data_IF_556747034747
#
_entry.id   IF_556747034747
#
_cell.length_a   1.000
_cell.length_b   1.000
_cell.length_c   1.000
_cell.angle_alpha   90.00
_cell.angle_beta   90.00
_cell.angle_gamma   90.00
#
_symmetry.space_group_name_H-M   'P 1'
#
loop_
_entity.id
_entity.type
_entity.pdbx_description
1 polymer ?
#
# COMPACT_ATOMS: atom_id res chain seq x y z
N UNK A 1 -12.12 -14.96 -11.79
CA UNK A 1 -12.61 -14.55 -10.32
C UNK A 1 -12.68 -12.99 -10.36
N UNK A 2 -13.54 -12.32 -9.86
CA UNK A 2 -13.34 -11.11 -9.06
C UNK A 2 -12.51 -10.43 -8.36
N UNK A 3 -11.72 -9.93 -8.22
CA UNK A 3 -10.37 -10.08 -7.37
C UNK A 3 -10.64 -7.97 -7.03
N UNK A 4 -11.13 -7.43 -5.27
CA UNK A 4 -10.50 -6.31 -5.32
C UNK A 4 -9.13 -6.36 -4.52
N UNK A 5 -8.12 -5.31 -5.43
CA UNK A 5 -6.73 -4.84 -4.96
C UNK A 5 -6.54 -3.75 -4.30
N UNK A 6 -6.59 -4.32 -3.01
CA UNK A 6 -5.84 -2.85 -2.68
C UNK A 6 -4.56 -1.90 -3.35
N UNK A 7 -4.35 -1.09 -3.52
CA UNK A 7 -3.44 -0.26 -4.12
C UNK A 7 -2.60 0.74 -3.23
N UNK A 8 -1.42 0.45 -2.46
CA UNK A 8 -0.67 1.55 -1.64
C UNK A 8 0.14 2.87 -2.47
N UNK A 9 0.71 2.67 -4.03
CA UNK A 9 0.76 3.62 -4.63
C UNK A 9 0.88 3.13 -6.02
N UNK A 10 1.61 3.70 -7.30
CA UNK A 10 1.08 3.40 -8.53
C UNK A 10 2.66 2.48 -8.78
N UNK A 11 3.79 2.64 -8.44
CA UNK A 11 5.28 1.80 -8.21
C UNK A 11 4.96 0.40 -7.96
N UNK A 12 4.25 0.47 -6.43
CA UNK A 12 3.96 -1.17 -6.31
C UNK A 12 2.92 -1.64 -6.99
N UNK A 13 2.00 -1.10 -7.78
CA UNK A 13 0.56 -1.42 -8.75
C UNK A 13 1.26 -2.42 -9.79
N UNK A 14 2.37 -2.26 -10.50
CA UNK A 14 3.27 -1.95 -11.82
C UNK A 14 3.03 -4.04 -11.91
N UNK A 15 3.91 -4.48 -11.37
CA UNK A 15 3.96 -5.51 -11.44
C UNK A 15 2.75 -6.74 -10.98
N UNK A 16 2.02 -6.30 -9.92
CA UNK A 16 0.74 -7.33 -9.67
C UNK A 16 -0.27 -7.13 -10.37
N UNK A 17 -0.14 -5.84 -10.72
CA UNK A 17 -1.09 -5.94 -12.26
C UNK A 17 -1.19 -6.61 -12.97
N UNK A 18 0.08 -6.25 -13.95
CA UNK A 18 0.58 -6.69 -14.99
C UNK A 18 0.23 -8.83 -14.55
N UNK A 19 0.86 -9.33 -13.59
CA UNK A 19 0.64 -10.45 -13.42
C UNK A 19 -0.45 -10.95 -13.09
N UNK A 20 -1.55 -10.43 -12.84
CA UNK A 20 -2.51 -10.64 -12.28
C UNK A 20 -3.78 -10.94 -13.58
N UNK A 21 -3.34 -9.53 -14.55
CA UNK A 21 -3.89 -9.70 -16.05
C UNK A 21 -3.52 -10.60 -16.52
N UNK A 22 -2.26 -10.68 -16.71
CA UNK A 22 -1.70 -12.14 -17.84
C UNK A 22 -2.48 -13.37 -17.19
N UNK A 23 -3.04 -13.94 -15.72
CA UNK A 23 -3.26 -14.76 -15.20
C UNK A 23 -4.74 -14.43 -15.34
N UNK A 24 -5.82 -13.55 -16.65
CA UNK A 24 -7.25 -13.16 -16.39
C UNK A 24 -7.77 -13.21 -15.46
N UNK A 25 -7.26 -12.25 -14.31
CA UNK A 25 -8.07 -12.36 -12.90
C UNK A 25 -9.06 -10.81 -13.20
N UNK A 26 -10.24 -10.66 -13.11
CA UNK A 26 -10.94 -9.77 -13.27
C UNK A 26 -10.86 -8.41 -12.24
N UNK A 27 -9.47 -7.42 -12.14
CA UNK A 27 -9.19 -6.74 -11.01
C UNK A 27 -10.22 -5.36 -11.12
N UNK A 28 -10.55 -4.99 -9.55
CA UNK A 28 -10.89 -3.48 -9.00
C UNK A 28 -9.96 -3.48 -8.79
N UNK A 29 -9.29 -1.86 -8.81
CA UNK A 29 -8.51 -0.94 -7.47
C UNK A 29 -8.99 -0.44 -6.53
N UNK A 30 -8.47 -0.95 -5.31
CA UNK A 30 -9.04 0.08 -4.18
C UNK A 30 -7.91 0.67 -3.66
N UNK A 31 -8.00 2.05 -3.36
CA UNK A 31 -7.16 3.11 -2.86
C UNK A 31 -8.01 3.44 -1.69
N UNK A 32 -7.59 3.41 -0.81
CA UNK A 32 -7.22 3.72 0.42
C UNK A 32 -6.02 3.51 1.61
N UNK A 33 -5.60 4.53 1.92
CA UNK A 33 -4.15 4.88 2.37
C UNK A 33 -3.97 6.13 3.68
N UNK A 34 -4.75 6.20 4.84
CA UNK A 34 -4.97 6.81 5.78
C UNK A 34 -3.93 6.93 6.39
N UNK A 35 -2.83 6.07 6.03
CA UNK A 35 -1.32 6.58 6.73
C UNK A 35 -0.31 7.56 5.51
N UNK A 36 -0.64 7.75 4.17
CA UNK A 36 0.36 8.08 4.02
C UNK A 36 0.35 9.73 4.26
N UNK A 37 1.76 10.57 4.71
CA UNK A 37 1.42 11.89 5.03
C UNK A 37 2.52 12.25 4.54
N UNK A 38 3.22 13.35 4.25
CA UNK A 38 1.74 14.52 4.41
C UNK A 38 1.59 14.51 3.39
N UNK A 39 0.13 15.59 2.86
CA UNK A 39 -0.56 15.93 2.13
C UNK A 39 -0.08 15.85 0.86
N UNK A 40 1.02 15.96 0.59
CA UNK A 40 1.96 16.31 -0.27
C UNK A 40 2.60 14.82 -0.95
N UNK A 41 2.91 14.09 -0.03
CA UNK A 41 3.19 12.85 -0.66
C UNK A 41 1.89 11.82 -0.76
N UNK A 42 0.97 11.82 -0.49
CA UNK A 42 -0.35 11.36 -0.83
C UNK A 42 -1.16 11.83 -1.82
N UNK A 43 -0.57 13.23 -2.24
CA UNK A 43 -1.15 13.55 -3.81
C UNK A 43 -0.28 12.97 -4.50
N UNK A 44 0.98 13.46 -4.23
CA UNK A 44 1.84 12.68 -5.53
C UNK A 44 1.78 10.81 -5.99
N UNK A 45 1.52 10.23 -4.41
CA UNK A 45 1.15 9.03 -4.67
C UNK A 45 -0.30 8.75 -5.23
N UNK A 46 -1.32 9.36 -4.90
CA UNK A 46 -2.48 8.97 -5.89
C UNK A 46 -2.91 9.59 -6.87
N UNK A 47 -2.34 11.18 -7.75
CA UNK A 47 -2.20 11.39 -8.66
C UNK A 47 -1.39 10.65 -9.68
N UNK A 48 0.03 9.80 -9.38
CA UNK A 48 0.40 8.60 -9.76
C UNK A 48 -0.87 7.51 -10.07
N UNK A 49 -0.90 6.85 -9.20
CA UNK A 49 -1.75 5.68 -9.05
C UNK A 49 -3.18 5.63 -10.00
N UNK A 50 -3.65 7.03 -10.11
CA UNK A 50 -4.83 7.05 -10.65
C UNK A 50 -4.33 7.24 -11.99
N UNK A 51 -3.41 7.83 -12.81
CA UNK A 51 -2.86 8.22 -13.93
C UNK A 51 -2.80 6.32 -14.41
N UNK A 52 -2.03 5.53 -13.78
CA UNK A 52 -1.55 4.05 -13.50
C UNK A 52 -2.80 3.39 -13.96
N UNK A 53 -3.93 3.37 -13.07
CA UNK A 53 -5.42 2.87 -13.08
C UNK A 53 -5.92 3.13 -14.38
N UNK A 54 -6.22 4.27 -14.74
CA UNK A 54 -6.38 4.82 -16.36
C UNK A 54 -6.16 4.22 -17.06
N UNK A 55 -4.62 3.74 -17.42
CA UNK A 55 -3.75 4.05 -18.52
C UNK A 55 -3.82 2.62 -18.55
N UNK A 56 -4.16 1.81 -17.62
CA UNK A 56 -4.41 0.42 -17.50
C UNK A 56 -6.12 0.00 -18.03
N UNK A 57 -6.61 0.88 -17.60
CA UNK A 57 -8.26 0.30 -17.54
C UNK A 57 -8.69 -0.20 -17.09
N UNK A 58 -8.11 0.04 -15.64
CA UNK A 58 -8.55 -0.86 -13.92
C UNK A 58 -9.76 0.26 -13.59
N UNK A 59 -10.54 -0.32 -13.17
CA UNK A 59 -11.73 0.28 -12.32
C UNK A 59 -11.61 0.66 -11.12
N UNK A 60 -11.53 1.14 -10.32
CA UNK A 60 -10.96 2.12 -9.04
C UNK A 60 -12.46 2.36 -8.21
N UNK A 61 -11.84 1.59 -6.70
CA UNK A 61 -13.34 2.13 -5.94
C UNK A 61 -12.26 2.94 -4.84
N UNK A 62 -13.04 4.07 -4.53
CA UNK A 62 -11.72 5.60 -4.21
C UNK A 62 -12.63 5.64 -2.52
N UNK A 63 -11.47 5.73 -1.50
CA UNK A 63 -11.87 6.22 0.05
C UNK A 63 -11.40 7.51 0.28
N UNK A 64 -11.18 8.95 -0.20
CA UNK A 64 -10.55 9.69 0.00
C UNK A 64 -10.65 10.66 1.29
N UNK A 65 -10.02 9.76 1.91
CA UNK A 65 -9.75 10.44 3.60
C UNK A 65 -8.47 10.50 4.02
N UNK A 66 -7.91 11.75 4.19
CA UNK A 66 -6.54 11.24 4.72
C UNK A 66 -6.03 11.30 5.74
N UNK A 67 -6.96 10.76 6.46
CA UNK A 67 -6.62 10.17 8.02
C UNK A 67 -5.53 10.66 9.02
N UNK A 68 -4.96 11.47 8.86
CA UNK A 68 -3.43 12.03 9.50
C UNK A 68 -4.03 12.01 11.11
N UNK A 69 -4.93 12.34 11.64
CA UNK A 69 -5.44 12.40 13.56
C UNK A 69 -5.59 11.03 13.84
N UNK A 70 -6.40 10.54 12.95
CA UNK A 70 -7.22 9.82 13.35
C UNK A 70 -6.19 8.18 13.56
N UNK A 71 -4.88 8.60 12.50
CA UNK A 71 -4.12 7.36 12.39
C UNK A 71 -2.89 7.66 12.96
N UNK A 72 -2.36 9.02 13.44
CA UNK A 72 -1.33 9.26 14.45
C UNK A 72 -1.75 8.79 16.09
N UNK A 73 -2.90 9.61 16.24
CA UNK A 73 -3.81 9.12 17.41
C UNK A 73 -3.37 7.25 17.53
N UNK A 74 -3.90 6.68 16.84
CA UNK A 74 -3.81 4.72 17.07
C UNK A 74 -2.38 4.50 17.17
N UNK A 75 -1.04 4.96 16.78
CA UNK A 75 0.38 4.96 16.57
C UNK A 75 1.26 5.54 17.13
N UNK A 76 0.78 6.42 17.94
CA UNK A 76 2.11 7.34 18.58
C UNK A 76 2.60 7.20 19.71
N UNK A 77 1.71 5.95 20.07
CA UNK A 77 1.94 5.68 21.98
C UNK A 77 2.21 3.81 21.80
N UNK A 78 2.58 3.70 20.65
CA UNK A 78 2.76 1.87 20.33
C UNK A 78 4.46 1.78 19.58
N UNK A 79 4.61 1.31 20.57
CA UNK A 79 6.26 0.67 20.29
C UNK A 79 6.22 -0.38 19.70
N UNK A 80 5.88 -0.81 18.71
CA UNK A 80 5.73 -1.73 17.74
C UNK A 80 4.49 -2.76 17.57
N UNK A 81 3.77 -3.16 16.70
CA UNK A 81 3.79 -2.60 15.41
C UNK A 81 2.61 -1.63 14.79
N UNK A 82 2.95 -0.43 14.52
CA UNK A 82 2.55 0.63 14.23
C UNK A 82 2.03 -0.03 12.80
N UNK A 83 2.82 -0.96 12.31
CA UNK A 83 2.30 -1.33 11.01
C UNK A 83 1.32 -2.34 11.01
N UNK A 84 0.91 -3.13 11.95
CA UNK A 84 -0.02 -3.50 12.07
C UNK A 84 -1.40 -3.09 12.47
N UNK A 85 -1.49 -1.82 13.09
CA UNK A 85 -2.50 -1.05 12.68
C UNK A 85 -2.35 -0.40 11.39
N UNK A 86 -1.70 -0.21 10.86
CA UNK A 86 -1.82 0.32 9.33
C UNK A 86 -1.87 -0.57 8.35
N UNK A 87 -2.02 -1.91 8.26
CA UNK A 87 -2.42 -3.21 7.97
C UNK A 87 -3.82 -3.37 8.01
N UNK A 88 -3.87 -3.60 9.39
CA UNK A 88 -5.50 -3.52 10.05
C UNK A 88 -6.70 -2.54 9.69
N UNK A 89 -6.60 -1.47 9.41
CA UNK A 89 -7.41 -0.19 9.12
C UNK A 89 -7.35 -0.54 7.70
N UNK A 90 -6.49 -0.61 6.96
CA UNK A 90 -6.36 -0.80 5.40
C UNK A 90 -7.53 -2.08 5.27
N UNK A 91 -7.20 -3.17 5.47
CA UNK A 91 -7.82 -4.81 5.14
C UNK A 91 -9.28 -4.42 5.91
N UNK A 92 -9.63 -3.77 7.22
CA UNK A 92 -10.63 -3.66 7.28
C UNK A 92 -11.80 -3.04 6.64
N UNK A 93 -11.26 -1.87 5.96
CA UNK A 93 -12.79 -1.91 4.67
C UNK A 93 -12.15 -2.26 3.47
N UNK A 94 -10.98 -2.31 3.26
CA UNK A 94 -11.13 -3.38 1.78
C UNK A 94 -11.75 -4.81 2.10
N UNK A 95 -11.60 -5.39 2.89
CA UNK A 95 -12.61 -6.86 3.19
C UNK A 95 -13.65 -6.74 3.06
N UNK A 96 -14.16 -5.96 4.16
CA UNK A 96 -16.01 -5.20 4.17
C UNK A 96 -16.52 -4.66 2.66
N UNK A 97 -15.53 -3.81 2.35
CA UNK A 97 -16.23 -3.52 0.91
C UNK A 97 -16.00 -4.35 -0.81
N UNK A 98 -14.75 -5.54 0.15
CA UNK A 98 -15.19 -6.77 -1.06
C UNK A 98 -16.64 -7.52 -1.03
N UNK A 99 -16.93 -7.62 0.28
CA UNK A 99 -17.95 -8.18 0.76
C UNK A 99 -18.96 -7.70 0.48
N UNK A 100 -19.50 -6.37 0.48
CA UNK A 100 -20.54 -5.51 0.23
C UNK A 100 -20.82 -5.31 -1.13
N UNK A 101 -19.32 -5.46 -2.03
CA UNK A 101 -19.45 -5.47 -3.42
C UNK A 101 -19.55 -6.93 -4.54
N UNK A 102 -19.67 -8.01 -4.10
CA UNK A 102 -19.47 -9.13 -4.37
C UNK A 102 -18.20 -9.38 -4.96
N UNK A 103 -17.30 -9.37 -4.86
CA UNK A 103 -16.02 -9.65 -5.37
C UNK A 103 -15.96 -10.97 -4.15
N UNK A 104 -14.99 -11.98 -5.22
CA UNK A 104 -14.87 -13.41 -4.94
C UNK A 104 -13.66 -13.25 -3.75
N UNK A 105 -12.18 -12.33 -3.87
CA UNK A 105 -11.53 -11.99 -3.19
C UNK A 105 -11.35 -10.87 -2.68
N UNK A 106 -10.18 -10.80 -1.67
CA UNK A 106 -9.49 -9.49 -2.04
C UNK A 106 -7.52 -9.66 -2.01
N UNK A 107 -7.56 -8.83 -2.41
CA UNK A 107 -5.23 -8.90 -2.54
C UNK A 107 -4.92 -7.55 -2.11
N UNK A 108 -3.69 -7.29 -1.67
CA UNK A 108 -3.01 -5.78 -1.96
C UNK A 108 -1.19 -6.01 -2.32
N UNK A 109 -0.77 -4.95 -3.10
CA UNK A 109 -0.15 -4.78 -3.68
C UNK A 109 1.56 -4.66 -3.10
N UNK A 110 0.83 -4.43 -1.40
CA UNK A 110 1.59 -4.42 -0.24
C UNK A 110 2.98 -5.55 -0.47
N UNK A 111 2.09 -6.82 -1.06
CA UNK A 111 2.98 -8.49 -0.98
C UNK A 111 4.07 -7.88 -2.42
N UNK A 112 4.24 -6.84 -3.08
CA UNK A 112 5.27 -6.84 -3.86
C UNK A 112 6.51 -6.35 -3.02
N UNK A 113 6.35 -5.54 -1.62
CA UNK A 113 7.51 -4.96 -1.39
C UNK A 113 8.41 -5.73 -0.62
N UNK A 114 9.81 -5.73 -0.78
CA UNK A 114 10.77 -7.05 0.35
C UNK A 114 10.41 -6.11 1.28
N UNK A 115 10.58 -4.58 1.80
CA UNK A 115 10.48 -3.92 2.76
C UNK A 115 9.41 -4.23 4.24
N UNK A 116 8.43 -4.77 3.49
CA UNK A 116 7.44 -4.54 4.71
C UNK A 116 7.13 -6.19 5.09
N UNK A 117 6.38 -6.20 6.57
CA UNK A 117 6.12 -7.67 7.03
C UNK A 117 5.24 -8.15 6.52
N UNK A 118 6.20 -9.04 5.81
CA UNK A 118 4.81 -10.13 4.44
C UNK A 118 3.94 -11.08 5.81
N UNK A 119 4.95 -11.58 6.97
CA UNK A 119 4.24 -12.74 7.70
C UNK A 119 2.48 -11.86 8.53
N UNK A 120 3.04 -10.71 8.72
CA UNK A 120 1.89 -9.60 9.46
C UNK A 120 1.11 -8.97 7.75
N UNK A 121 1.44 -8.99 7.28
CA UNK A 121 0.56 -8.77 5.79
C UNK A 121 -0.78 -9.64 6.03
N UNK A 122 -0.21 -11.46 5.45
CA UNK A 122 -0.89 -12.29 5.39
C UNK A 122 -1.50 -12.48 7.16
N UNK A 123 -1.56 -12.82 7.67
CA UNK A 123 -2.04 -13.22 9.08
C UNK A 123 -2.88 -11.88 9.21
N UNK A 124 -2.86 -10.53 8.86
CA UNK A 124 -3.88 -9.66 9.35
C UNK A 124 -5.06 -9.49 7.93
N UNK A 125 -4.77 -9.95 6.92
CA UNK A 125 -5.34 -9.97 5.68
C UNK A 125 -6.33 -11.59 6.10
N UNK A 126 -5.90 -12.43 6.36
CA UNK A 126 -6.66 -13.78 6.59
C UNK A 126 -7.56 -13.56 8.04
N UNK A 127 -7.44 -12.47 9.07
CA UNK A 127 -7.91 -12.34 9.96
C UNK A 127 -9.34 -11.78 9.09
N UNK A 128 -9.29 -10.68 8.33
CA UNK A 128 -9.80 -9.87 7.83
C UNK A 128 -10.98 -10.87 6.63
N UNK A 129 -10.44 -11.93 5.88
CA UNK A 129 -10.83 -12.53 4.88
C UNK A 129 -12.16 -13.26 5.73
N UNK A 130 -11.66 -13.94 7.34
CA UNK A 130 -12.40 -15.12 8.25
C UNK A 130 -13.50 -13.93 8.23
N UNK A 131 -13.18 -12.59 9.08
CA UNK A 131 -14.23 -11.64 9.66
C UNK A 131 -14.95 -11.65 8.77
N UNK A 132 -15.01 -11.24 7.57
CA UNK A 132 -16.11 -10.67 6.48
C UNK A 132 -16.64 -12.09 5.73
N UNK A 133 -16.02 -13.01 5.61
CA UNK A 133 -16.64 -14.21 4.38
C UNK A 133 -15.73 -14.00 3.41
N UNK A 134 -15.11 -13.29 3.12
CA UNK A 134 -14.46 -13.27 1.48
C UNK A 134 -12.71 -13.65 1.55
N UNK A 135 -13.03 -13.98 0.42
CA UNK A 135 -11.23 -15.14 0.34
C UNK A 135 -9.95 -14.17 0.11
N UNK A 136 -9.36 -14.00 0.90
CA UNK A 136 -7.88 -13.35 0.46
C UNK A 136 -7.16 -14.13 -0.10
N UNK A 137 -6.95 -13.90 -1.33
CA UNK A 137 -5.81 -14.03 -2.77
C UNK A 137 -4.71 -13.74 -2.30
N UNK A 138 -3.81 -14.56 -1.80
CA UNK A 138 -2.14 -14.57 -1.52
C UNK A 138 -1.33 -14.49 -2.76
N UNK A 139 -0.38 -13.93 -3.02
CA UNK A 139 0.58 -13.83 -4.13
C UNK A 139 1.47 -13.04 -3.73
N UNK A 140 2.88 -14.27 -3.72
CA UNK A 140 4.37 -13.62 -3.07
C UNK A 140 4.74 -12.68 -5.00
N UNK A 141 4.74 -11.18 -4.64
CA UNK A 141 4.68 -10.56 -5.77
C UNK A 141 6.48 -10.30 -5.52
N UNK A 142 7.11 -10.48 -4.65
CA UNK A 142 8.87 -9.93 -4.92
C UNK A 142 9.30 -10.37 -5.46
N UNK A 143 9.01 -11.28 -6.00
CA UNK A 143 9.62 -11.65 -7.37
C UNK A 143 10.13 -10.98 -8.32
N UNK A 144 8.94 -10.04 -8.41
CA UNK A 144 8.79 -8.98 -9.72
C UNK A 144 8.97 -7.61 -8.92
N UNK A 145 9.91 -7.52 -7.57
CA UNK A 145 9.64 -6.20 -7.60
C UNK A 145 10.86 -5.42 -8.04
N UNK A 146 11.88 -5.88 -8.70
CA UNK A 146 12.72 -5.04 -9.60
C UNK A 146 11.99 -4.67 -10.83
N UNK A 147 11.84 -5.57 -11.84
CA UNK A 147 11.20 -5.06 -12.72
C UNK A 147 9.97 -4.17 -12.60
N UNK A 148 8.84 -4.26 -11.48
CA UNK A 148 7.85 -2.93 -11.54
C UNK A 148 8.43 -1.82 -11.39
N UNK A 149 9.78 -2.06 -10.66
CA UNK A 149 10.31 -0.44 -10.14
C UNK A 149 11.17 -0.41 -11.53
N UNK A 150 11.38 -1.10 -12.46
CA UNK A 150 12.08 -0.45 -13.63
C UNK A 150 10.68 0.10 -14.49
N UNK A 151 9.81 -0.61 -14.69
CA UNK A 151 8.64 -0.26 -15.26
C UNK A 151 7.80 0.79 -14.64
N UNK A 152 7.39 1.22 -13.53
CA UNK A 152 7.73 2.59 -12.84
C UNK A 152 8.34 3.36 -13.42
N UNK A 153 9.58 3.42 -13.34
CA UNK A 153 10.54 4.44 -14.06
C UNK A 153 10.44 4.45 -15.30
N UNK A 154 10.36 3.69 -16.56
CA UNK A 154 9.97 3.78 -17.54
C UNK A 154 8.58 4.54 -18.32
N UNK A 155 7.77 4.52 -16.88
CA UNK A 155 6.83 5.35 -17.33
C UNK A 155 6.66 6.29 -16.88
N UNK A 156 8.28 6.94 -15.90
CA UNK A 156 7.95 7.91 -15.50
C UNK A 156 7.15 8.54 -14.23
N UNK A 157 7.00 7.08 -13.41
CA UNK A 157 5.96 7.46 -12.28
C UNK A 157 6.57 8.62 -10.96
N UNK A 158 5.81 8.70 -9.88
CA UNK A 158 6.46 9.33 -8.64
C UNK A 158 6.91 8.30 -8.13
N UNK A 159 8.60 8.33 -7.15
CA UNK A 159 9.18 7.34 -6.67
C UNK A 159 8.83 7.64 -5.28
N UNK A 160 8.17 6.72 -4.39
CA UNK A 160 8.28 7.05 -2.98
C UNK A 160 9.70 6.61 -2.47
N UNK A 161 9.41 7.25 -1.36
CA UNK A 161 11.22 7.00 -0.30
C UNK A 161 11.19 6.85 0.44
N UNK A 162 9.67 6.60 0.84
CA UNK A 162 9.52 5.80 2.13
C UNK A 162 8.27 4.71 2.23
N UNK A 163 7.77 4.50 3.15
CA UNK A 163 6.37 3.84 3.21
C UNK A 163 5.01 4.96 3.06
N UNK A 164 4.88 5.62 3.57
CA UNK A 164 4.01 6.78 3.21
C UNK A 164 3.96 6.94 5.12
N UNK A 165 4.20 6.40 5.80
CA UNK A 165 3.96 6.86 7.11
C UNK A 165 4.95 8.20 7.53
N UNK A 166 4.04 8.93 8.58
CA UNK A 166 5.05 10.18 9.37
C UNK A 166 6.50 9.39 10.07
N UNK A 167 5.99 8.79 10.42
CA UNK A 167 7.49 7.60 11.42
C UNK A 167 8.50 7.11 10.67
N UNK A 168 7.78 6.79 9.46
CA UNK A 168 8.67 6.04 8.11
C UNK A 168 9.51 7.23 7.52
N UNK A 169 9.17 8.71 7.78
CA UNK A 169 9.50 9.72 7.15
C UNK A 169 10.93 10.46 7.56
N UNK A 170 10.00 10.43 9.57
CA UNK A 170 10.98 10.66 10.63
C UNK A 170 12.22 10.07 10.47
N UNK A 171 12.41 8.57 10.78
CA UNK A 171 13.38 7.89 10.90
C UNK A 171 14.22 7.70 9.43
N UNK A 172 13.82 8.32 8.53
CA UNK A 172 14.39 8.87 7.03
C UNK A 172 15.67 9.87 7.29
N UNK A 173 14.88 11.02 8.26
CA UNK A 173 15.31 11.94 8.31
C UNK A 173 16.73 12.30 9.18
N UNK A 174 15.99 11.20 10.84
CA UNK A 174 17.13 11.15 11.94
C UNK A 174 18.14 10.99 11.35
N UNK A 175 18.66 9.83 10.79
CA UNK A 175 20.12 9.34 10.55
C UNK A 175 20.84 10.20 9.80
N UNK A 176 20.07 11.02 9.57
CA UNK A 176 20.79 12.35 8.30
C UNK A 176 21.11 13.53 9.61
N UNK A 177 20.73 13.46 10.33
CA UNK A 177 20.39 14.47 11.37
C UNK A 177 21.34 14.01 12.47
N UNK A 178 21.61 13.12 12.37
CA UNK A 178 22.64 12.77 13.66
C UNK A 178 24.04 12.92 13.02
N UNK A 179 24.23 12.55 11.56
CA UNK A 179 25.29 12.50 11.03
C UNK A 179 26.01 14.14 10.75
N UNK A 180 24.73 15.23 10.36
CA UNK A 180 25.36 16.16 10.10
C UNK A 180 25.20 17.00 11.48
N UNK A 181 24.61 16.66 13.11
CA UNK A 181 25.24 16.65 13.99
C UNK A 181 26.76 16.14 14.47
N UNK A 182 27.41 15.25 14.00
CA UNK A 182 28.33 14.86 14.58
C UNK A 182 29.94 15.84 13.27
N UNK A 183 28.85 15.78 12.67
CA UNK A 183 30.08 16.64 10.87
C UNK A 183 30.47 18.05 11.56
N UNK A 184 29.10 19.05 12.53
CA UNK A 184 29.27 20.01 12.79
C UNK A 184 30.05 20.10 14.02
N UNK A 185 30.19 19.28 14.81
CA UNK A 185 30.76 19.21 15.92
C UNK A 185 32.48 18.65 16.01
N UNK A 186 32.83 19.15 14.85
CA UNK A 186 34.55 19.00 14.13
C UNK A 186 35.14 19.83 13.55
#
# INVERSE_FOLDING_TARGET
>A
MKLLLHSCCGPCSTYPVKVLKEEGIDITSFWYNPNIHPYTEYKNRYDTYKKFMADENIPVIEKNEYGLKEFVKNVCDIEDPRCKYCYDVRFELLAKTAKEKGFDAFSTTLLVSPYQNHELIIKVAEEKAKKYGVDFYYKDFRVGFREGQQIARDLGMYMQKYCGCIFSEEERYSKKIEKDKESSNV
#
